data_IF_836833717911
#
_entry.id   IF_836833717911
#
_cell.length_a   1.000
_cell.length_b   1.000
_cell.length_c   1.000
_cell.angle_alpha   90.00
_cell.angle_beta   90.00
_cell.angle_gamma   90.00
#
_symmetry.space_group_name_H-M   'P 1'
#
loop_
_entity.id
_entity.type
_entity.pdbx_description
1 polymer ?
#
# COMPACT_ATOMS: atom_id res chain seq x y z
N UNK A 1 1.33 -2.76 8.17
CA UNK A 1 1.33 -0.79 7.51
C UNK A 1 1.42 -0.69 9.26
N UNK A 2 1.87 0.26 9.63
CA UNK A 2 1.76 1.48 10.86
C UNK A 2 0.87 2.65 10.46
N UNK A 3 0.09 2.99 11.09
CA UNK A 3 -0.71 4.34 11.11
C UNK A 3 -1.38 5.02 11.90
N UNK A 4 -0.19 6.53 11.65
CA UNK A 4 -0.50 7.64 12.67
C UNK A 4 -1.64 8.28 12.56
N UNK A 5 -2.11 9.28 13.34
CA UNK A 5 -3.04 10.08 13.45
C UNK A 5 -2.79 11.04 14.65
N UNK A 6 -2.67 11.92 14.45
CA UNK A 6 -2.47 13.13 15.65
C UNK A 6 -3.35 12.97 16.94
N UNK A 7 -2.89 13.14 17.87
CA UNK A 7 -4.24 12.69 18.85
C UNK A 7 -4.76 11.41 19.01
N UNK A 8 -4.66 10.37 18.59
CA UNK A 8 -4.74 8.91 18.41
C UNK A 8 -3.78 8.41 18.58
N UNK A 9 -3.94 6.71 19.37
CA UNK A 9 -3.18 5.62 19.05
C UNK A 9 -2.81 5.24 17.95
N UNK A 10 -1.62 5.20 17.98
CA UNK A 10 -0.91 4.18 16.84
C UNK A 10 -2.13 3.25 16.25
N UNK A 11 -1.89 2.51 14.89
CA UNK A 11 -2.75 1.45 14.75
C UNK A 11 -2.06 0.71 13.44
N UNK A 12 -1.94 -0.67 13.96
CA UNK A 12 -0.86 -1.83 13.20
C UNK A 12 -2.42 -2.27 12.14
N UNK A 13 -2.59 -1.98 10.70
CA UNK A 13 -3.07 -2.23 9.98
C UNK A 13 -2.41 -3.36 8.61
N UNK A 14 -2.85 -5.02 9.06
CA UNK A 14 -2.23 -6.13 8.47
C UNK A 14 -3.15 -6.92 7.68
N UNK A 15 -2.98 -7.83 6.74
CA UNK A 15 -3.95 -8.87 6.19
C UNK A 15 -3.10 -10.01 6.33
N UNK A 16 -3.55 -10.93 6.94
CA UNK A 16 -2.93 -12.70 7.29
C UNK A 16 -3.96 -13.06 5.93
N UNK A 17 -2.85 -13.67 4.96
CA UNK A 17 -2.97 -14.49 3.79
C UNK A 17 -2.70 -15.79 3.99
N UNK A 18 -3.75 -17.08 3.63
CA UNK A 18 -3.39 -18.10 3.97
C UNK A 18 -2.94 -18.43 2.33
N UNK A 19 -1.88 -19.26 2.70
CA UNK A 19 -1.16 -19.85 1.13
C UNK A 19 -1.59 -21.73 1.51
N UNK A 20 -2.26 -21.52 0.15
CA UNK A 20 -3.33 -22.89 -0.04
C UNK A 20 -2.37 -24.03 -0.74
N UNK A 21 -1.14 -23.53 -1.38
CA UNK A 21 -0.99 -24.43 -2.34
C UNK A 21 -1.61 -24.96 -3.85
N UNK A 22 -2.51 -24.01 -4.10
CA UNK A 22 -3.05 -23.86 -5.57
C UNK A 22 -2.07 -23.70 -6.93
N UNK A 23 -1.73 -24.06 -7.67
CA UNK A 23 -0.93 -24.29 -8.46
C UNK A 23 -0.80 -22.78 -9.47
N UNK A 24 -1.69 -21.93 -9.23
CA UNK A 24 -1.88 -20.88 -9.64
C UNK A 24 -2.20 -19.73 -8.70
N UNK A 25 -2.07 -19.88 -7.58
CA UNK A 25 -2.14 -18.92 -6.21
C UNK A 25 -0.66 -18.29 -5.81
N UNK A 26 -0.78 -17.11 -6.47
CA UNK A 26 0.91 -16.39 -5.83
C UNK A 26 1.11 -16.61 -4.40
N UNK A 27 2.33 -17.42 -4.18
CA UNK A 27 2.94 -17.63 -3.24
C UNK A 27 3.02 -16.06 -2.35
N UNK A 28 3.86 -15.30 -2.58
CA UNK A 28 4.10 -14.14 -2.34
C UNK A 28 3.15 -12.52 -2.16
N UNK A 29 3.32 -11.92 -1.24
CA UNK A 29 2.54 -10.72 -1.36
C UNK A 29 2.65 -9.69 -2.43
N UNK A 30 1.22 -9.86 -2.86
CA UNK A 30 1.31 -9.30 -4.26
C UNK A 30 0.90 -7.54 -4.30
N UNK A 31 0.81 -7.34 -5.44
CA UNK A 31 -0.18 -5.81 -6.03
C UNK A 31 -1.01 -5.29 -5.37
N UNK A 32 -2.07 -6.81 -5.52
CA UNK A 32 -3.69 -6.86 -5.19
C UNK A 32 -3.66 -6.53 -3.82
N UNK A 33 -2.65 -7.81 -3.03
CA UNK A 33 -2.68 -7.65 -1.82
C UNK A 33 -2.20 -6.16 -1.16
N UNK A 34 -1.39 -5.69 -1.70
CA UNK A 34 -1.12 -4.25 -1.26
C UNK A 34 -2.19 -3.70 -1.45
N UNK A 35 -3.11 -3.38 -2.47
CA UNK A 35 -3.80 -2.26 -2.85
C UNK A 35 -5.09 -2.51 -1.91
N UNK A 36 -5.52 -3.81 -1.49
CA UNK A 36 -6.81 -3.85 -0.90
C UNK A 36 -6.38 -4.05 0.99
N UNK A 37 -4.80 -3.88 1.12
CA UNK A 37 -4.57 -3.43 2.16
C UNK A 37 -4.73 -2.08 2.38
N UNK A 38 -4.28 -1.24 1.36
CA UNK A 38 -4.52 0.32 1.21
C UNK A 38 -6.08 1.17 1.59
N UNK A 39 -6.57 0.22 0.97
CA UNK A 39 -8.34 -0.11 0.67
C UNK A 39 -9.15 0.41 2.42
N UNK A 40 -8.56 -1.12 2.94
CA UNK A 40 -8.65 -1.22 4.41
C UNK A 40 -8.50 -0.18 5.06
N UNK A 41 -6.90 0.11 5.02
CA UNK A 41 -6.45 1.32 5.69
C UNK A 41 -7.30 2.49 5.46
N UNK A 42 -7.50 3.28 4.50
CA UNK A 42 -8.70 4.48 4.06
C UNK A 42 -9.91 4.28 4.72
N UNK A 43 -10.51 2.70 4.80
CA UNK A 43 -12.04 2.80 5.23
C UNK A 43 -11.90 3.03 6.97
N UNK A 44 -10.68 2.35 7.24
CA UNK A 44 -10.65 2.27 9.15
C UNK A 44 -10.17 3.45 9.13
N UNK A 45 -9.20 4.22 8.53
CA UNK A 45 -8.92 5.61 9.12
C UNK A 45 -9.96 7.08 9.21
N UNK A 46 -10.64 6.57 8.00
CA UNK A 46 -12.08 7.44 7.87
C UNK A 46 -11.76 8.46 7.25
N UNK A 47 -10.80 9.10 6.09
CA UNK A 47 -10.48 9.76 5.66
C UNK A 47 -9.12 9.66 4.86
N UNK A 48 -8.61 10.68 3.87
CA UNK A 48 -7.46 11.06 2.94
C UNK A 48 -5.97 10.07 4.02
N UNK A 49 -4.98 9.85 3.32
CA UNK A 49 -3.99 9.21 4.09
C UNK A 49 -3.01 9.49 3.18
N UNK A 50 -1.81 9.74 3.68
CA UNK A 50 -0.43 10.02 3.21
C UNK A 50 0.18 8.47 3.23
N UNK A 51 0.75 8.09 2.14
CA UNK A 51 1.52 6.68 2.60
C UNK A 51 2.83 6.87 2.29
N UNK A 52 3.64 6.50 3.35
CA UNK A 52 5.35 6.66 3.29
C UNK A 52 5.72 5.18 3.33
N UNK A 53 6.39 4.63 2.47
CA UNK A 53 7.22 3.35 2.29
C UNK A 53 8.41 3.17 2.07
N UNK A 54 8.90 2.03 2.20
CA UNK A 54 10.18 1.65 1.74
C UNK A 54 10.66 0.99 0.02
N UNK A 55 11.60 0.90 -0.26
CA UNK A 55 11.99 1.21 -1.89
C UNK A 55 11.85 -0.65 -2.23
N UNK A 56 10.94 -1.04 -1.39
CA UNK A 56 10.86 -2.66 -1.61
C UNK A 56 10.26 -2.75 -3.38
N UNK A 57 10.58 -3.82 -3.99
CA UNK A 57 10.26 -3.56 -5.69
C UNK A 57 9.02 -4.08 -6.01
N UNK A 58 8.35 -4.82 -5.01
CA UNK A 58 6.59 -4.81 -5.30
C UNK A 58 6.06 -3.47 -5.50
N UNK A 59 6.65 -2.21 -4.59
CA UNK A 59 6.01 -1.17 -5.13
C UNK A 59 6.14 -0.51 -5.95
N UNK A 60 7.42 -0.69 -7.10
CA UNK A 60 7.70 -0.24 -8.05
C UNK A 60 7.11 -0.40 -9.02
N UNK A 61 5.64 -1.46 -9.17
CA UNK A 61 5.10 -1.65 -10.51
C UNK A 61 4.44 -0.59 -11.02
N UNK A 62 4.75 0.07 -12.62
CA UNK A 62 4.17 1.12 -12.83
C UNK A 62 2.15 0.83 -12.90
N UNK A 63 1.57 -0.18 -12.30
CA UNK A 63 -0.25 -0.23 -12.41
C UNK A 63 -0.34 0.03 -10.67
N UNK A 64 0.70 -0.28 -9.56
CA UNK A 64 0.26 -0.19 -8.62
C UNK A 64 0.10 1.86 -8.55
N UNK A 65 1.76 3.01 -9.17
CA UNK A 65 1.80 3.90 -9.28
C UNK A 65 0.49 4.82 -9.99
N UNK A 66 0.08 4.21 -11.08
CA UNK A 66 -0.75 4.18 -11.89
C UNK A 66 -2.47 4.56 -11.19
N UNK A 67 -2.91 3.46 -10.23
CA UNK A 67 -3.52 3.49 -9.20
C UNK A 67 -3.48 4.10 -8.01
N UNK A 68 -2.42 4.72 -7.41
CA UNK A 68 -1.85 5.89 -6.75
C UNK A 68 -2.98 7.06 -7.26
N UNK A 69 -2.07 7.45 -8.70
CA UNK A 69 -2.51 8.58 -9.57
C UNK A 69 -3.55 8.94 -9.90
N UNK A 70 -4.58 7.94 -10.22
CA UNK A 70 -5.71 7.84 -10.82
C UNK A 70 -6.75 7.74 -9.76
N UNK A 71 -6.72 8.21 -8.61
CA UNK A 71 -7.31 8.93 -7.31
C UNK A 71 -7.90 9.84 -7.17
N UNK A 72 -9.22 10.29 -6.99
CA UNK A 72 -9.45 12.19 -6.95
C UNK A 72 -9.49 12.93 -5.67
N UNK A 73 -9.14 13.63 -5.43
CA UNK A 73 -8.47 14.52 -3.80
C UNK A 73 -8.70 13.42 -2.85
N UNK A 74 -7.29 12.82 -2.62
CA UNK A 74 -7.29 12.90 -1.09
C UNK A 74 -6.01 11.80 -0.30
N UNK A 75 -5.23 11.68 -1.49
CA UNK A 75 -3.89 10.57 -1.13
C UNK A 75 -2.91 11.29 -1.61
N UNK A 76 -2.31 12.47 -0.69
CA UNK A 76 -1.30 13.18 -1.25
C UNK A 76 0.08 12.09 -0.68
N UNK A 77 0.44 11.45 -1.96
CA UNK A 77 2.03 10.33 -1.86
C UNK A 77 3.09 11.13 -1.91
N UNK A 78 3.49 11.27 -0.58
CA UNK A 78 4.83 12.47 -0.76
C UNK A 78 5.94 11.28 -1.30
N UNK A 79 6.32 11.37 -2.46
CA UNK A 79 7.56 11.49 -3.72
C UNK A 79 8.61 10.20 -2.70
N UNK A 80 8.94 9.27 -3.14
CA UNK A 80 10.35 8.66 -3.48
C UNK A 80 11.13 9.38 -4.60
N UNK A 81 12.21 9.98 -4.17
CA UNK A 81 13.37 10.23 -5.18
C UNK A 81 13.75 9.49 -6.55
N UNK A 82 13.61 9.85 -7.70
CA UNK A 82 14.02 9.05 -9.02
C UNK A 82 15.56 8.42 -8.90
N UNK A 83 15.48 7.12 -8.77
CA UNK A 83 16.69 6.09 -8.67
C UNK A 83 16.97 6.44 -10.64
N UNK A 84 18.40 7.03 -10.75
CA UNK A 84 19.37 6.89 -11.92
C UNK A 84 19.28 5.34 -11.95
N UNK A 85 19.20 4.50 -13.09
CA UNK A 85 19.60 3.17 -13.09
C UNK A 85 21.23 3.40 -13.39
N UNK A 86 21.55 2.07 -12.19
CA UNK A 86 22.98 1.63 -13.00
C UNK A 86 23.26 0.39 -13.40
#
# INVERSE_FOLDING_TARGET
MTCHKPGERSRLIYSVREYGGRKDQPKDFGRRDFRDLLVRARIQLGGPIVLVWDNVRIHLTAPLRKFIAAKPTGSRCSSCPPMHPA
#
